data_IF_341318415298
#
_entry.id   IF_341318415298
#
_cell.length_a   1.000
_cell.length_b   1.000
_cell.length_c   1.000
_cell.angle_alpha   90.00
_cell.angle_beta   90.00
_cell.angle_gamma   90.00
#
_symmetry.space_group_name_H-M   'P 1'
#
loop_
_entity.id
_entity.type
_entity.pdbx_description
1 polymer ?
#
# COMPACT_ATOMS: atom_id res chain seq x y z
N UNK A 1 -21.57 -4.20 11.20
CA UNK A 1 -20.59 -3.98 11.76
C UNK A 1 -19.65 -4.36 10.99
N UNK A 2 -18.88 -3.75 10.18
CA UNK A 2 -17.31 -5.05 9.56
C UNK A 2 -16.39 -5.00 10.54
N UNK A 3 -16.15 -6.28 11.27
CA UNK A 3 -14.88 -6.33 12.03
C UNK A 3 -13.98 -5.91 10.85
N UNK A 4 -13.27 -4.89 11.22
CA UNK A 4 -12.29 -4.61 11.23
C UNK A 4 -11.26 -5.42 11.67
N UNK A 5 -10.27 -7.21 11.02
CA UNK A 5 -9.80 -7.89 11.50
C UNK A 5 -8.67 -6.76 11.89
N UNK A 6 -7.86 -6.88 13.07
CA UNK A 6 -6.46 -6.94 13.10
C UNK A 6 -6.01 -7.70 12.72
N UNK A 7 -5.27 -7.08 11.44
CA UNK A 7 -4.79 -8.42 10.91
C UNK A 7 -3.74 -8.48 11.05
N UNK A 8 -3.16 -9.99 11.50
CA UNK A 8 -1.71 -10.89 12.14
C UNK A 8 -1.21 -10.16 11.18
N UNK A 9 0.15 -8.83 11.40
CA UNK A 9 1.08 -9.15 10.32
C UNK A 9 1.87 -10.23 9.97
N UNK A 10 1.78 -10.82 9.20
CA UNK A 10 2.54 -12.15 8.67
C UNK A 10 3.83 -11.54 9.73
N UNK A 11 4.64 -12.29 9.83
CA UNK A 11 6.30 -12.00 9.87
C UNK A 11 7.56 -11.91 8.57
N UNK A 12 6.83 -12.80 7.87
CA UNK A 12 7.37 -12.79 6.12
C UNK A 12 7.51 -11.01 5.36
N UNK A 13 6.44 -10.39 5.98
CA UNK A 13 5.66 -9.46 4.94
C UNK A 13 6.45 -8.08 5.47
N UNK A 14 6.95 -8.03 7.26
CA UNK A 14 7.55 -6.87 8.31
C UNK A 14 8.83 -6.42 7.24
N UNK A 15 9.83 -7.24 6.74
CA UNK A 15 10.40 -6.39 6.06
C UNK A 15 10.18 -5.58 4.67
N UNK A 16 9.41 -5.80 4.23
CA UNK A 16 8.91 -5.36 2.85
C UNK A 16 8.16 -4.13 3.36
N UNK A 17 7.04 -4.19 4.10
CA UNK A 17 5.89 -3.39 4.84
C UNK A 17 7.00 -2.48 5.12
N UNK A 18 7.68 -2.49 6.51
CA UNK A 18 8.99 -1.27 6.74
C UNK A 18 9.62 -0.64 5.19
N UNK A 19 10.41 -1.61 4.33
CA UNK A 19 10.62 -0.55 3.29
C UNK A 19 9.70 0.37 2.36
N UNK A 20 8.02 -0.17 2.12
CA UNK A 20 7.21 0.37 1.69
C UNK A 20 6.86 1.85 2.61
N UNK A 21 6.43 1.33 3.70
CA UNK A 21 6.22 2.63 4.52
C UNK A 21 7.32 3.54 4.74
N UNK A 22 8.58 3.61 4.59
CA UNK A 22 9.88 4.17 4.72
C UNK A 22 9.84 5.43 3.50
N UNK A 23 9.15 4.32 2.22
CA UNK A 23 9.23 5.18 0.68
C UNK A 23 8.33 6.42 1.50
N UNK A 24 6.95 5.69 1.27
CA UNK A 24 5.93 6.06 1.50
C UNK A 24 5.93 7.63 2.57
N UNK A 25 6.71 7.55 3.37
CA UNK A 25 6.44 8.56 4.50
C UNK A 25 7.44 9.97 4.01
N UNK A 26 8.34 9.78 3.09
CA UNK A 26 9.34 10.43 1.82
C UNK A 26 8.56 11.07 0.96
N UNK A 27 8.16 10.07 0.37
CA UNK A 27 6.99 10.17 -0.90
C UNK A 27 6.48 12.03 -0.66
N UNK A 28 6.37 12.07 -1.95
CA UNK A 28 5.71 13.67 -2.10
C UNK A 28 4.47 13.58 -3.40
N UNK A 29 4.65 12.65 -3.87
CA UNK A 29 3.86 12.40 -5.10
C UNK A 29 3.94 10.49 -5.20
N UNK A 30 2.54 9.65 -6.43
CA UNK A 30 2.36 8.84 -6.55
C UNK A 30 3.75 8.57 -6.82
N UNK A 31 4.35 8.79 -7.83
CA UNK A 31 5.63 8.15 -9.04
C UNK A 31 6.91 7.87 -7.89
N UNK A 32 6.71 8.75 -7.22
CA UNK A 32 8.24 8.67 -5.76
C UNK A 32 7.72 6.72 -5.60
N UNK A 33 6.75 6.14 -5.93
CA UNK A 33 6.75 4.74 -5.76
C UNK A 33 6.67 3.91 -6.24
N UNK A 34 7.13 4.15 -7.63
CA UNK A 34 7.33 3.35 -9.08
C UNK A 34 8.89 2.86 -8.92
N UNK A 35 8.89 2.52 -7.74
CA UNK A 35 10.49 1.65 -7.56
C UNK A 35 10.66 0.12 -8.18
N UNK A 36 11.75 0.11 -8.85
CA UNK A 36 11.63 -1.41 -8.81
C UNK A 36 11.39 -2.70 -7.82
N UNK A 37 9.68 -3.28 -8.04
CA UNK A 37 9.66 -4.63 -7.34
C UNK A 37 8.76 -3.65 -6.07
N UNK A 38 8.47 -3.01 -6.15
CA UNK A 38 7.11 -2.49 -6.07
C UNK A 38 5.56 -2.23 -6.54
N UNK A 39 6.16 -2.49 -8.24
CA UNK A 39 5.03 -2.65 -9.18
C UNK A 39 3.50 -1.58 -9.06
N UNK A 40 3.82 -0.03 -8.89
CA UNK A 40 3.19 0.53 -8.52
C UNK A 40 1.53 0.40 -9.39
N UNK A 41 0.58 0.38 -9.32
CA UNK A 41 -0.75 0.55 -9.97
C UNK A 41 -1.77 1.11 -9.65
N UNK A 42 -2.77 1.75 -10.58
CA UNK A 42 -3.84 2.23 -9.70
C UNK A 42 -5.33 1.20 -9.82
N UNK A 43 -6.18 1.08 -8.69
CA UNK A 43 -6.83 0.11 -8.02
C UNK A 43 -7.94 1.06 -9.35
N UNK A 44 -8.76 -0.25 -9.56
CA UNK A 44 -10.14 0.32 -10.15
C UNK A 44 -11.66 0.06 -9.29
N UNK A 45 -12.69 0.02 -9.65
CA UNK A 45 -14.29 0.03 -8.87
C UNK A 45 -13.78 0.57 -7.76
N UNK A 46 -14.65 -0.35 -6.24
CA UNK A 46 -14.64 0.76 -4.93
C UNK A 46 -13.53 1.12 -4.39
N UNK A 47 -12.31 1.07 -4.98
CA UNK A 47 -10.98 1.06 -4.62
C UNK A 47 -10.30 2.28 -5.56
N UNK A 48 -11.41 3.04 -6.66
CA UNK A 48 -10.83 3.71 -8.10
C UNK A 48 -10.26 5.08 -6.63
N UNK A 49 -9.34 5.50 -7.28
CA UNK A 49 -8.68 6.52 -6.41
C UNK A 49 -7.72 5.77 -5.60
N UNK A 50 -7.28 4.74 -5.18
CA UNK A 50 -6.17 4.40 -4.58
C UNK A 50 -5.11 3.87 -5.52
N UNK A 51 -4.16 3.74 -5.01
CA UNK A 51 -2.76 3.26 -5.57
C UNK A 51 -1.90 1.99 -4.64
N UNK A 52 -1.61 0.88 -5.09
CA UNK A 52 -1.38 0.11 -4.54
C UNK A 52 0.25 -0.38 -5.13
N UNK A 53 0.93 -0.89 -3.86
CA UNK A 53 2.51 -1.45 -4.41
C UNK A 53 2.13 -2.96 -3.83
N UNK A 54 2.89 -3.73 -4.36
CA UNK A 54 3.50 -5.29 -3.73
C UNK A 54 4.18 -5.75 -2.78
N UNK A 55 3.23 -6.13 -2.05
CA UNK A 55 4.23 -7.13 -0.84
C UNK A 55 4.64 -8.73 -0.65
N UNK A 56 3.51 -9.04 -1.30
CA UNK A 56 3.70 -10.63 -1.34
C UNK A 56 2.23 -10.98 -1.92
N UNK A 57 3.30 -12.45 -3.09
CA UNK A 57 1.96 -12.56 -3.36
C UNK A 57 0.58 -11.35 -4.17
N UNK A 58 -0.53 -12.01 -3.44
CA UNK A 58 -1.74 -11.65 -3.39
C UNK A 58 -2.08 -9.85 -2.26
N UNK A 59 -0.78 -9.63 -1.55
CA UNK A 59 -0.65 -8.67 -0.44
C UNK A 59 -0.59 -7.71 -1.20
N UNK A 60 -1.15 -6.04 -0.98
CA UNK A 60 -0.54 -5.17 -1.15
C UNK A 60 -0.65 -3.87 -0.14
N UNK A 61 0.28 -2.93 -0.50
CA UNK A 61 0.13 -1.89 0.37
C UNK A 61 -1.32 -0.64 -0.22
N UNK A 62 -2.02 -0.16 0.34
CA UNK A 62 -2.91 0.12 -1.05
C UNK A 62 -2.97 1.97 -0.09
N UNK A 63 -3.31 2.65 -1.02
CA UNK A 63 -2.74 4.08 -0.65
C UNK A 63 -3.63 5.18 -1.44
N UNK A 64 -4.03 6.74 -0.96
CA UNK A 64 -4.04 7.91 -1.98
C UNK A 64 -2.89 9.00 -1.76
N UNK A 65 -2.74 9.49 -2.37
CA UNK A 65 -2.06 11.05 -2.26
C UNK A 65 -2.91 11.90 -2.03
N UNK A 66 -2.57 12.88 -0.87
CA UNK A 66 -3.42 14.82 -0.70
C UNK A 66 -2.10 15.13 -0.20
N UNK A 67 -2.54 16.29 -0.46
CA UNK A 67 -1.81 17.22 -0.56
C UNK A 67 0.22 17.45 -0.05
N UNK A 68 0.39 15.85 -0.96
CA UNK A 68 1.58 16.20 -0.86
C UNK A 68 1.94 14.62 0.01
N UNK A 69 1.17 14.20 0.33
CA UNK A 69 1.51 12.77 1.51
C UNK A 69 0.51 11.99 1.58
N UNK A 70 1.17 10.57 1.94
CA UNK A 70 0.38 9.76 1.55
C UNK A 70 -0.87 9.66 2.48
N UNK A 71 -2.38 8.94 1.99
CA UNK A 71 -3.44 8.81 3.03
C UNK A 71 -4.43 7.88 2.72
N UNK A 72 -4.95 6.93 3.75
CA UNK A 72 -5.71 5.53 3.69
C UNK A 72 -4.96 4.97 3.57
N UNK A 73 -3.80 4.84 4.12
CA UNK A 73 -2.98 3.68 3.83
C UNK A 73 -3.35 2.45 4.75
N UNK A 74 -3.33 1.37 3.64
CA UNK A 74 -3.95 0.36 4.21
C UNK A 74 -2.89 -0.95 3.91
N UNK A 75 -3.40 -1.89 4.27
CA UNK A 75 -2.69 -3.54 4.39
C UNK A 75 -3.53 -4.46 4.10
N UNK A 76 -3.52 -4.91 2.62
CA UNK A 76 -4.63 -5.84 2.44
C UNK A 76 -4.33 -7.24 1.40
N UNK A 77 -5.60 -7.99 1.42
CA UNK A 77 -5.27 -9.41 0.91
C UNK A 77 -5.55 -8.96 -0.19
N UNK A 78 -5.46 -8.94 -2.00
CA UNK A 78 -6.30 -8.76 -2.73
C UNK A 78 -6.45 -10.00 -3.75
N UNK A 79 -7.36 -10.02 -4.14
CA UNK A 79 -7.76 -11.45 -4.89
C UNK A 79 -8.51 -11.16 -6.28
#
# INVERSE_FOLDING_TARGET
MRKRAQERLAPAHLEKLRAILAVLDRSRMPDDMDIPGFRLHPLKGALKGHLAVSVSGNWRVIFRFGNGHAVDVDYVEYH
#
